data_IF_533459677496
#
_entry.id   IF_533459677496
#
_cell.length_a   1.000
_cell.length_b   1.000
_cell.length_c   1.000
_cell.angle_alpha   90.00
_cell.angle_beta   90.00
_cell.angle_gamma   90.00
#
_symmetry.space_group_name_H-M   'P 1'
#
loop_
_entity.id
_entity.type
_entity.pdbx_description
1 polymer ?
#
# COMPACT_ATOMS: atom_id res chain seq x y z
N UNK A 1 -27.98 56.80 96.97
CA UNK A 1 -28.60 55.89 95.37
C UNK A 1 -27.77 56.30 94.35
N UNK A 2 -26.99 54.96 93.96
CA UNK A 2 -26.77 54.47 92.87
C UNK A 2 -25.63 55.16 92.00
N UNK A 3 -25.14 54.38 90.61
CA UNK A 3 -24.50 53.07 90.98
C UNK A 3 -23.23 52.99 90.36
N UNK A 4 -22.08 52.92 90.64
CA UNK A 4 -20.94 52.26 89.54
C UNK A 4 -21.52 51.58 88.41
N UNK A 5 -21.12 51.55 86.98
CA UNK A 5 -21.34 50.89 85.56
C UNK A 5 -19.85 50.71 85.15
N UNK A 6 -18.89 49.65 85.62
CA UNK A 6 -17.86 49.10 84.54
C UNK A 6 -18.50 48.18 84.23
N UNK A 7 -18.45 48.02 83.03
CA UNK A 7 -18.69 46.95 81.97
C UNK A 7 -17.35 46.62 80.99
N UNK A 8 -16.89 45.50 81.38
CA UNK A 8 -15.94 44.46 81.11
C UNK A 8 -15.74 43.97 79.64
N UNK A 9 -14.99 44.09 78.92
CA UNK A 9 -14.80 43.61 77.63
C UNK A 9 -14.41 41.99 77.56
N UNK A 10 -15.81 40.92 76.92
CA UNK A 10 -16.09 40.28 76.39
C UNK A 10 -15.31 40.05 74.95
N UNK A 11 -13.92 39.66 74.72
CA UNK A 11 -13.41 39.38 73.57
C UNK A 11 -12.51 37.88 73.14
N UNK A 12 -13.31 36.76 73.10
CA UNK A 12 -12.90 35.48 73.48
C UNK A 12 -13.09 34.69 72.57
N UNK A 13 -14.58 34.85 72.06
CA UNK A 13 -14.84 33.66 71.33
C UNK A 13 -15.03 33.31 70.15
N UNK A 14 -15.03 34.55 69.09
CA UNK A 14 -15.24 34.46 67.61
C UNK A 14 -14.18 34.96 67.17
N UNK A 15 -13.12 34.90 67.93
CA UNK A 15 -10.96 35.02 67.02
C UNK A 15 -10.42 33.72 67.27
N UNK A 16 -10.90 32.67 68.14
CA UNK A 16 -10.58 31.44 67.99
C UNK A 16 -11.45 30.59 67.29
N UNK A 17 -12.50 30.63 66.95
CA UNK A 17 -13.05 30.09 65.60
C UNK A 17 -12.69 30.48 63.91
N UNK A 18 -12.16 31.75 64.42
CA UNK A 18 -12.03 32.54 63.19
C UNK A 18 -10.34 31.69 62.93
N UNK A 19 -9.57 31.66 63.66
CA UNK A 19 -8.67 31.09 63.93
C UNK A 19 -8.12 29.74 63.44
N UNK A 20 -9.20 28.43 64.33
CA UNK A 20 -9.47 27.41 63.56
C UNK A 20 -10.13 27.21 62.32
N UNK A 21 -10.66 27.84 62.06
CA UNK A 21 -11.57 27.69 60.36
C UNK A 21 -10.33 27.54 59.37
N UNK A 22 -9.27 29.03 59.58
CA UNK A 22 -8.46 29.44 59.01
C UNK A 22 -7.50 28.45 59.16
N UNK A 23 -6.91 27.58 59.83
CA UNK A 23 -6.03 26.93 60.30
C UNK A 23 -6.49 25.59 59.45
N UNK A 24 -7.69 25.15 59.26
CA UNK A 24 -8.37 24.15 58.68
C UNK A 24 -8.23 23.98 57.18
N UNK A 25 -8.65 25.35 56.35
CA UNK A 25 -8.65 25.83 55.37
C UNK A 25 -7.07 25.87 54.84
N UNK A 26 -5.91 26.04 55.16
CA UNK A 26 -4.86 26.55 55.57
C UNK A 26 -4.01 24.97 55.26
N UNK A 27 -4.30 24.05 56.16
CA UNK A 27 -3.89 22.59 56.24
C UNK A 27 -4.67 21.75 54.95
N UNK A 28 -6.03 22.46 54.50
CA UNK A 28 -6.81 21.72 53.34
C UNK A 28 -5.72 22.25 51.99
N UNK A 29 -5.60 23.63 52.02
CA UNK A 29 -4.78 23.91 50.70
C UNK A 29 -3.07 23.42 50.94
N UNK A 30 -2.53 23.02 51.98
CA UNK A 30 -1.04 22.33 51.81
C UNK A 30 -1.64 21.10 51.55
N UNK A 31 -2.76 19.99 52.00
CA UNK A 31 -2.73 19.01 51.12
C UNK A 31 -3.09 18.90 49.91
N UNK A 32 -3.44 19.82 49.30
CA UNK A 32 -4.05 19.97 48.18
C UNK A 32 -2.91 20.12 47.17
N UNK A 33 -1.51 21.39 47.37
CA UNK A 33 -0.58 21.62 46.90
C UNK A 33 0.56 20.26 47.51
N UNK A 34 0.30 19.43 48.20
CA UNK A 34 1.37 18.30 48.46
C UNK A 34 0.70 17.23 47.21
N UNK A 35 -0.09 17.01 47.45
CA UNK A 35 -1.19 16.39 46.81
C UNK A 35 -0.75 16.26 44.98
N UNK A 36 -0.74 17.84 44.47
CA UNK A 36 -0.68 18.70 43.36
C UNK A 36 1.22 18.28 42.70
N UNK A 37 1.54 18.41 44.09
CA UNK A 37 3.16 18.05 43.77
C UNK A 37 3.87 16.90 43.35
N UNK A 38 2.77 15.95 44.21
CA UNK A 38 3.35 14.53 44.15
C UNK A 38 2.54 14.11 42.86
N UNK A 39 1.49 14.18 42.48
CA UNK A 39 1.13 14.01 40.60
C UNK A 39 2.15 14.85 40.02
N UNK A 40 2.67 15.84 39.97
CA UNK A 40 3.67 16.61 39.28
C UNK A 40 5.25 16.26 38.82
N UNK A 41 5.56 15.82 40.29
CA UNK A 41 6.85 15.19 40.17
C UNK A 41 7.00 13.51 40.32
N UNK A 42 6.62 12.83 40.92
CA UNK A 42 6.14 11.49 41.02
C UNK A 42 5.44 10.87 40.34
N UNK A 43 4.44 10.70 39.42
CA UNK A 43 3.83 10.64 38.86
C UNK A 43 3.45 10.75 36.90
N UNK A 44 4.93 11.84 37.20
CA UNK A 44 4.47 12.87 35.86
C UNK A 44 5.25 11.99 34.66
N UNK A 45 5.87 10.37 35.22
CA UNK A 45 6.35 9.63 33.93
C UNK A 45 4.82 8.60 33.56
N UNK A 46 3.95 8.32 34.53
CA UNK A 46 2.81 7.34 34.47
C UNK A 46 2.03 8.35 33.73
N UNK A 47 1.85 9.52 34.19
CA UNK A 47 0.58 10.02 33.03
C UNK A 47 1.00 10.74 32.14
N UNK A 48 2.66 11.12 31.66
CA UNK A 48 2.93 11.17 30.01
C UNK A 48 2.66 9.64 29.74
N UNK A 49 3.38 9.11 30.44
CA UNK A 49 3.12 7.35 29.28
C UNK A 49 2.07 7.02 29.49
N UNK A 50 0.60 7.09 29.84
CA UNK A 50 -0.64 7.19 29.88
C UNK A 50 -1.39 7.74 28.67
N UNK A 51 -0.72 9.19 28.57
CA UNK A 51 -0.92 10.28 27.41
C UNK A 51 -0.67 9.74 25.94
N UNK A 52 1.20 9.48 26.21
CA UNK A 52 1.56 9.36 24.92
C UNK A 52 0.65 7.92 24.27
N UNK A 53 0.29 6.88 25.29
CA UNK A 53 -0.34 5.40 24.61
C UNK A 53 -1.14 5.98 23.61
N UNK A 54 -1.93 6.81 24.18
CA UNK A 54 -3.45 7.25 23.21
C UNK A 54 -2.82 7.90 21.85
N UNK A 55 -1.72 8.74 21.89
CA UNK A 55 -1.13 9.31 20.82
C UNK A 55 -0.02 8.95 20.19
N UNK A 56 0.82 7.63 20.34
CA UNK A 56 1.37 7.22 19.54
C UNK A 56 1.01 5.90 19.04
N UNK A 57 0.94 6.43 17.40
CA UNK A 57 0.87 4.99 17.15
C UNK A 57 2.08 4.47 15.55
N UNK A 58 1.89 3.48 15.68
CA UNK A 58 2.82 3.06 14.87
C UNK A 58 2.02 2.63 13.09
N UNK A 59 2.88 3.64 12.13
CA UNK A 59 2.54 3.61 10.65
C UNK A 59 3.42 2.90 9.51
N UNK A 60 2.84 2.11 8.91
CA UNK A 60 3.82 1.19 7.59
C UNK A 60 4.46 1.91 6.80
N UNK A 61 5.47 1.78 6.93
CA UNK A 61 6.03 2.36 5.39
C UNK A 61 6.47 1.42 4.52
N UNK A 62 5.62 1.71 3.33
CA UNK A 62 5.49 1.09 2.06
C UNK A 62 7.25 0.56 1.26
N UNK A 63 7.89 -0.71 1.47
CA UNK A 63 8.76 -0.75 1.16
C UNK A 63 8.53 -0.95 -0.90
N UNK A 64 9.97 -0.32 -1.55
CA UNK A 64 10.40 -0.94 -3.04
C UNK A 64 9.94 -1.66 -3.62
N UNK A 65 9.09 -2.45 -4.26
CA UNK A 65 8.97 -3.53 -4.60
C UNK A 65 10.07 -3.78 -5.95
N UNK A 66 10.84 -4.83 -6.09
CA UNK A 66 12.17 -5.16 -6.82
C UNK A 66 11.97 -5.26 -8.12
N UNK A 67 12.59 -5.02 -9.33
CA UNK A 67 12.18 -4.98 -10.82
C UNK A 67 12.32 -6.29 -11.30
N UNK A 68 11.52 -6.53 -12.59
CA UNK A 68 12.11 -7.24 -13.14
C UNK A 68 12.74 -7.06 -14.42
N UNK A 69 13.76 -7.45 -14.56
CA UNK A 69 14.35 -7.24 -15.55
C UNK A 69 14.77 -8.00 -16.72
N UNK A 70 14.88 -8.25 -18.15
CA UNK A 70 15.21 -9.08 -18.95
C UNK A 70 17.06 -9.59 -19.10
N UNK A 71 17.06 -10.42 -19.75
CA UNK A 71 18.35 -10.78 -19.79
C UNK A 71 19.98 -9.45 -20.23
N UNK A 72 19.32 -8.54 -20.72
CA UNK A 72 20.41 -7.85 -21.03
C UNK A 72 20.00 -6.67 -20.17
N UNK A 73 19.30 -6.77 -19.34
CA UNK A 73 19.14 -5.59 -17.97
C UNK A 73 17.47 -4.72 -18.44
N UNK A 74 17.12 -4.78 -19.61
CA UNK A 74 16.02 -4.27 -20.36
C UNK A 74 14.40 -4.41 -18.61
N UNK A 75 13.71 -3.53 -18.59
CA UNK A 75 12.86 -3.41 -17.44
C UNK A 75 11.89 -3.83 -18.01
N UNK A 76 11.56 -4.94 -17.46
CA UNK A 76 10.24 -5.67 -17.70
C UNK A 76 8.61 -5.25 -16.84
N UNK A 77 9.37 -4.83 -16.03
CA UNK A 77 8.24 -4.68 -14.45
C UNK A 77 9.11 -3.65 -13.64
N UNK A 78 8.64 -2.42 -13.19
CA UNK A 78 8.95 -1.46 -12.88
C UNK A 78 8.22 -1.09 -11.23
N UNK A 79 8.00 -0.44 -10.16
CA UNK A 79 7.41 -0.07 -9.11
C UNK A 79 7.76 1.70 -9.19
N UNK A 80 6.59 2.25 -9.73
CA UNK A 80 6.48 3.72 -9.74
C UNK A 80 5.75 4.28 -8.33
N UNK A 81 6.53 5.47 -7.82
CA UNK A 81 5.91 6.36 -6.61
C UNK A 81 4.52 6.71 -6.89
N UNK A 82 3.67 6.35 -6.68
CA UNK A 82 2.43 7.08 -6.53
C UNK A 82 2.34 7.78 -4.89
N UNK A 83 1.04 8.03 -5.03
CA UNK A 83 0.18 8.83 -3.78
C UNK A 83 -1.65 7.98 -3.83
N UNK A 84 -1.50 7.94 -2.87
CA UNK A 84 -3.28 7.67 -2.27
C UNK A 84 -3.87 8.45 -1.41
N UNK A 85 -5.08 9.27 -1.81
CA UNK A 85 -5.51 10.49 -1.27
C UNK A 85 -6.87 9.56 -0.31
N UNK A 86 -6.67 9.93 0.51
CA UNK A 86 -7.41 9.76 1.90
C UNK A 86 -8.03 10.56 3.14
N UNK A 87 -9.57 10.70 3.60
CA UNK A 87 -9.91 11.15 4.41
C UNK A 87 -10.12 11.05 5.63
N UNK A 88 -10.07 11.58 6.25
CA UNK A 88 -10.33 11.47 7.72
C UNK A 88 -11.98 12.09 8.13
N UNK A 89 -12.94 11.76 7.75
CA UNK A 89 -14.24 12.32 7.98
C UNK A 89 -14.48 13.01 9.54
N UNK A 90 -13.82 12.60 10.42
CA UNK A 90 -14.49 13.50 11.77
C UNK A 90 -13.39 14.99 11.76
N UNK A 91 -12.36 15.59 10.67
CA UNK A 91 -11.69 16.59 10.29
C UNK A 91 -12.49 17.28 9.41
N UNK A 92 -12.96 16.14 8.81
CA UNK A 92 -14.50 17.63 7.67
C UNK A 92 -15.08 18.62 8.12
N UNK A 93 -14.92 19.91 7.85
CA UNK A 93 -15.53 20.77 8.78
C UNK A 93 -15.78 22.09 7.58
N UNK A 94 -17.26 22.15 7.40
CA UNK A 94 -17.01 23.90 6.62
C UNK A 94 -16.15 23.66 5.45
N UNK A 95 -16.06 22.41 4.59
CA UNK A 95 -15.37 23.11 2.74
C UNK A 95 -16.47 23.54 2.14
N UNK A 96 -15.25 24.61 1.43
CA UNK A 96 -16.65 25.44 0.29
C UNK A 96 -16.68 23.90 -0.69
N UNK A 97 -17.76 23.98 -1.79
CA UNK A 97 -18.42 23.32 -1.98
C UNK A 97 -17.74 23.19 -3.54
N UNK A 98 -17.15 24.56 -4.01
CA UNK A 98 -16.18 24.83 -5.85
C UNK A 98 -14.87 23.51 -4.78
N UNK A 99 -14.05 23.45 -3.68
CA UNK A 99 -13.29 22.47 -3.53
C UNK A 99 -13.44 21.53 -3.75
N UNK A 100 -14.35 20.77 -3.06
CA UNK A 100 -15.08 19.38 -2.80
C UNK A 100 -15.06 19.45 -4.48
N UNK A 101 -15.70 19.73 -5.15
CA UNK A 101 -16.15 19.77 -6.86
C UNK A 101 -14.60 19.74 -7.23
N UNK A 102 -13.92 20.04 -7.00
CA UNK A 102 -12.53 20.49 -8.12
C UNK A 102 -11.63 19.08 -7.19
N UNK A 103 -12.17 18.67 -5.99
CA UNK A 103 -11.16 17.32 -5.45
C UNK A 103 -12.18 16.34 -6.79
N UNK A 104 -13.64 15.82 -6.75
CA UNK A 104 -14.13 15.29 -7.19
C UNK A 104 -13.44 14.98 -8.99
N UNK A 105 -13.57 16.31 -9.45
CA UNK A 105 -13.19 16.22 -10.83
C UNK A 105 -11.78 15.66 -11.20
N UNK A 106 -10.57 15.99 -10.04
CA UNK A 106 -9.44 15.87 -10.32
C UNK A 106 -8.90 13.92 -9.78
N UNK A 107 -10.07 13.35 -9.35
CA UNK A 107 -10.26 12.12 -8.70
C UNK A 107 -10.97 11.62 -9.82
N UNK A 108 -11.49 12.08 -10.95
CA UNK A 108 -12.88 11.50 -11.32
C UNK A 108 -13.69 10.83 -11.13
N UNK A 109 -14.27 11.63 -9.66
CA UNK A 109 -15.34 11.07 -9.01
C UNK A 109 -16.44 11.86 -9.39
N UNK A 110 -17.64 10.89 -9.40
CA UNK A 110 -19.04 11.46 -9.70
C UNK A 110 -19.16 12.31 -8.72
N UNK A 111 -20.21 13.51 -8.85
CA UNK A 111 -20.81 14.54 -8.16
C UNK A 111 -21.37 14.21 -7.00
N UNK A 112 -20.83 14.22 -5.75
CA UNK A 112 -21.53 14.09 -4.43
C UNK A 112 -20.99 12.75 -3.80
N UNK A 113 -20.49 12.43 -4.73
CA UNK A 113 -19.35 11.09 -4.26
C UNK A 113 -18.74 11.38 -3.01
N UNK A 114 -18.17 12.38 -2.68
CA UNK A 114 -17.22 12.93 -1.60
C UNK A 114 -18.05 13.06 -0.40
N UNK A 115 -18.74 14.07 -0.49
CA UNK A 115 -20.08 14.14 0.47
C UNK A 115 -20.42 12.67 1.44
N UNK A 116 -21.48 11.90 0.10
CA UNK A 116 -21.96 10.58 0.43
C UNK A 116 -20.66 9.51 1.22
N UNK A 117 -19.32 9.99 0.79
CA UNK A 117 -18.81 8.88 1.84
C UNK A 117 -18.33 9.55 2.63
N UNK A 118 -17.95 10.66 3.61
CA UNK A 118 -18.18 11.25 4.52
C UNK A 118 -18.85 11.19 5.42
N UNK A 119 -20.18 11.58 5.19
CA UNK A 119 -21.51 11.14 5.83
C UNK A 119 -21.91 9.54 6.05
N UNK A 120 -21.62 8.54 4.83
CA UNK A 120 -21.52 7.09 5.17
C UNK A 120 -20.51 6.63 6.35
N UNK A 121 -18.99 7.58 6.74
CA UNK A 121 -17.93 6.82 7.19
C UNK A 121 -17.75 7.90 8.39
N UNK A 122 -18.76 8.96 9.07
CA UNK A 122 -18.85 9.83 9.52
C UNK A 122 -17.85 9.37 11.18
N UNK A 123 -18.05 7.88 11.72
CA UNK A 123 -17.55 7.20 12.90
C UNK A 123 -15.88 7.02 12.36
N UNK A 124 -15.55 6.44 11.53
CA UNK A 124 -14.31 6.30 10.60
C UNK A 124 -13.26 7.78 10.98
N UNK A 125 -11.87 7.35 11.32
CA UNK A 125 -11.24 7.92 11.33
C UNK A 125 -10.06 8.09 9.63
N UNK A 126 -10.29 6.91 8.86
CA UNK A 126 -9.73 6.79 7.50
C UNK A 126 -10.62 6.01 6.32
N UNK A 127 -11.04 6.85 5.51
CA UNK A 127 -11.32 6.14 4.62
C UNK A 127 -10.59 6.77 2.78
N UNK A 128 -9.94 6.00 1.89
CA UNK A 128 -9.61 5.73 0.82
C UNK A 128 -10.79 6.87 0.18
N UNK A 129 -9.96 7.90 -0.46
CA UNK A 129 -11.13 8.17 -1.79
C UNK A 129 -10.40 7.88 -3.02
N UNK A 130 -9.02 7.84 -3.06
CA UNK A 130 -8.64 7.48 -4.51
C UNK A 130 -7.26 6.64 -4.04
N UNK A 131 -6.93 5.56 -4.68
CA UNK A 131 -5.43 5.03 -4.66
C UNK A 131 -5.06 5.08 -5.83
N UNK A 132 -3.74 5.18 -5.18
CA UNK A 132 -2.37 5.29 -6.87
C UNK A 132 -2.86 6.26 -7.83
N UNK A 133 -3.04 7.20 -7.04
CA UNK A 133 -2.94 8.90 -7.97
C UNK A 133 -1.69 8.91 -8.62
N UNK A 134 -1.69 9.90 -9.60
CA UNK A 134 -0.42 10.01 -10.13
C UNK A 134 0.87 11.62 -9.30
N UNK A 135 1.59 11.40 -9.19
CA UNK A 135 2.64 12.76 -8.11
C UNK A 135 1.68 14.18 -8.61
N UNK A 136 1.42 14.18 -10.12
CA UNK A 136 0.74 15.55 -10.67
C UNK A 136 -0.75 15.63 -9.96
N UNK A 137 -1.68 14.74 -9.94
CA UNK A 137 -2.72 15.29 -9.48
C UNK A 137 -2.62 15.05 -8.09
N UNK A 138 -1.96 14.23 -7.32
CA UNK A 138 -1.70 14.42 -5.52
C UNK A 138 -1.12 15.81 -5.32
N UNK A 139 -0.20 16.52 -6.19
CA UNK A 139 -0.22 17.56 -5.76
C UNK A 139 -1.07 19.07 -6.02
N UNK A 140 -1.66 18.79 -7.10
CA UNK A 140 -3.15 19.41 -7.53
C UNK A 140 -4.20 19.32 -6.45
N UNK A 141 -4.24 18.60 -5.64
CA UNK A 141 -5.16 17.92 -4.26
C UNK A 141 -4.51 18.36 -3.15
N UNK A 142 -3.40 18.23 -3.16
CA UNK A 142 -2.74 18.97 -1.95
C UNK A 142 -2.96 21.02 -1.99
N UNK A 143 -2.99 21.08 -3.61
CA UNK A 143 -3.28 22.55 -3.32
C UNK A 143 -4.48 22.71 -2.75
N UNK A 144 -5.25 22.52 -3.07
CA UNK A 144 -6.85 22.79 -2.21
C UNK A 144 -6.82 22.82 -0.63
N UNK A 145 -5.90 22.67 -0.43
CA UNK A 145 -5.72 22.46 1.18
C UNK A 145 -7.37 22.08 2.31
N UNK A 146 -7.64 20.71 1.75
CA UNK A 146 -8.65 20.42 2.39
C UNK A 146 -8.43 19.82 3.29
N UNK A 147 -9.48 20.39 4.78
CA UNK A 147 -9.11 19.93 6.08
C UNK A 147 -9.56 18.29 5.91
N UNK A 148 -8.61 17.34 6.72
CA UNK A 148 -9.22 16.10 6.47
C UNK A 148 -8.59 15.36 5.48
N UNK A 149 -8.32 15.68 4.21
CA UNK A 149 -7.82 15.28 3.21
C UNK A 149 -6.49 15.08 3.17
N UNK A 150 -5.67 13.70 3.26
CA UNK A 150 -4.41 13.57 3.00
C UNK A 150 -3.82 12.79 1.93
N UNK A 151 -2.32 12.73 2.09
CA UNK A 151 -1.76 11.66 1.15
C UNK A 151 -1.31 10.75 1.77
N UNK A 152 -0.66 9.88 0.93
CA UNK A 152 -0.18 8.66 1.11
C UNK A 152 0.92 8.25 0.57
N UNK A 153 1.94 7.75 0.85
CA UNK A 153 3.19 7.25 -0.27
C UNK A 153 2.97 6.12 -0.58
N UNK A 154 2.97 5.65 -1.80
CA UNK A 154 2.73 4.20 -2.21
C UNK A 154 3.44 3.74 -3.66
N UNK A 155 3.75 2.00 -3.95
CA UNK A 155 4.64 2.03 -5.34
C UNK A 155 3.34 1.65 -6.01
N UNK A 156 3.16 2.12 -7.37
CA UNK A 156 2.22 0.86 -7.86
C UNK A 156 3.19 0.50 -8.86
N UNK A 157 2.96 -0.63 -9.49
CA UNK A 157 3.38 -2.03 -10.36
C UNK A 157 3.26 -1.22 -11.89
N UNK A 158 4.14 -0.85 -12.31
CA UNK A 158 3.80 -0.50 -14.33
C UNK A 158 4.57 -1.75 -15.03
N UNK A 159 4.61 -1.97 -16.03
CA UNK A 159 5.18 -3.12 -17.05
C UNK A 159 4.84 -2.22 -18.67
N UNK A 160 6.23 -1.93 -18.77
CA UNK A 160 6.55 -0.43 -19.85
C UNK A 160 6.39 -1.50 -21.64
N UNK A 161 6.19 -2.79 -21.47
CA UNK A 161 6.22 -3.55 -22.42
C UNK A 161 4.24 -4.48 -22.56
N UNK A 162 3.97 -3.99 -21.49
CA UNK A 162 2.61 -3.87 -21.72
C UNK A 162 2.35 -5.53 -22.09
N UNK A 163 1.04 -5.33 -23.51
CA UNK A 163 0.95 -6.80 -23.29
C UNK A 163 1.75 -7.57 -24.31
N UNK A 164 3.04 -7.39 -24.48
CA UNK A 164 3.96 -8.61 -25.02
C UNK A 164 4.33 -9.55 -24.14
N UNK A 165 4.14 -8.81 -22.41
CA UNK A 165 4.77 -9.52 -21.36
C UNK A 165 4.09 -10.27 -20.54
N UNK A 166 2.33 -10.07 -20.81
CA UNK A 166 1.68 -9.61 -19.95
C UNK A 166 1.25 -10.80 -19.23
N UNK A 167 1.23 -12.15 -19.99
CA UNK A 167 1.19 -13.74 -19.64
C UNK A 167 2.66 -14.19 -18.47
N UNK A 168 3.43 -13.62 -19.23
CA UNK A 168 4.76 -13.70 -18.56
C UNK A 168 5.20 -13.49 -16.92
N UNK A 169 4.94 -11.87 -16.99
CA UNK A 169 4.91 -11.50 -15.66
C UNK A 169 3.78 -11.41 -14.79
N UNK A 170 2.89 -11.93 -15.43
CA UNK A 170 1.54 -11.31 -14.75
C UNK A 170 0.80 -10.35 -14.10
N UNK A 171 0.78 -9.93 -12.72
CA UNK A 171 0.18 -8.34 -12.76
C UNK A 171 0.29 -8.78 -11.00
N UNK A 172 0.72 -7.37 -10.28
CA UNK A 172 0.20 -7.06 -8.52
C UNK A 172 -1.67 -6.81 -8.67
N UNK A 173 -2.05 -6.94 -7.19
CA UNK A 173 -3.34 -6.24 -6.95
C UNK A 173 -2.81 -4.82 -6.14
N UNK A 174 -3.59 -4.42 -5.47
CA UNK A 174 -3.78 -2.95 -5.48
C UNK A 174 -3.11 -2.88 -4.20
N UNK A 175 -2.60 -4.14 -3.58
CA UNK A 175 -1.76 -4.00 -2.12
C UNK A 175 0.06 -4.45 -2.74
N UNK A 176 0.15 -4.27 -3.54
CA UNK A 176 0.95 -4.57 -4.51
C UNK A 176 1.82 -6.38 -4.06
N UNK A 177 0.73 -7.33 -4.25
CA UNK A 177 1.14 -8.19 -4.10
C UNK A 177 0.76 -9.48 -5.31
N UNK A 178 1.69 -10.17 -5.95
CA UNK A 178 1.54 -10.66 -6.97
C UNK A 178 0.27 -11.63 -7.02
N UNK A 179 -0.08 -11.57 -8.19
CA UNK A 179 -1.62 -12.39 -8.56
C UNK A 179 -1.21 -13.47 -9.62
N UNK A 180 -0.24 -13.30 -10.66
CA UNK A 180 -0.10 -14.00 -11.31
C UNK A 180 1.27 -14.40 -11.87
N UNK A 181 1.66 -15.52 -13.13
CA UNK A 181 3.35 -15.31 -13.51
C UNK A 181 4.24 -14.70 -12.76
N UNK A 182 5.00 -14.16 -13.49
CA UNK A 182 6.44 -14.27 -12.30
C UNK A 182 6.25 -13.67 -11.16
N UNK A 183 5.67 -12.29 -11.00
CA UNK A 183 5.04 -11.34 -10.08
C UNK A 183 4.48 -12.59 -9.01
N UNK A 184 3.33 -13.62 -8.75
CA UNK A 184 3.41 -14.17 -8.47
C UNK A 184 4.55 -15.36 -7.68
N UNK A 185 4.92 -16.05 -8.65
CA UNK A 185 6.15 -16.93 -8.22
C UNK A 185 7.20 -16.78 -7.60
N UNK A 186 7.39 -15.36 -7.40
CA UNK A 186 8.58 -14.36 -7.31
C UNK A 186 8.20 -13.48 -5.55
N UNK A 187 6.70 -13.50 -5.67
CA UNK A 187 6.41 -12.54 -4.37
C UNK A 187 7.50 -12.23 -3.31
N UNK A 188 7.55 -13.34 -2.63
CA UNK A 188 8.75 -13.37 -1.86
C UNK A 188 10.16 -12.32 -1.65
N UNK A 189 10.51 -12.46 -3.10
CA UNK A 189 11.97 -12.19 -3.30
C UNK A 189 11.43 -10.59 -3.67
N UNK A 190 10.10 -9.97 -4.57
CA UNK A 190 9.81 -9.17 -5.11
C UNK A 190 9.70 -8.11 -4.17
N UNK A 191 8.54 -8.16 -2.99
CA UNK A 191 8.25 -7.39 -1.95
C UNK A 191 8.71 -6.77 -1.15
N UNK A 192 9.65 -7.02 -1.30
CA UNK A 192 10.39 -6.58 0.34
C UNK A 192 9.87 -6.54 1.37
N UNK A 193 10.23 -6.16 2.33
CA UNK A 193 9.88 -5.87 3.70
C UNK A 193 9.40 -4.32 4.41
N UNK A 194 8.15 -4.37 4.72
CA UNK A 194 7.39 -3.06 5.08
C UNK A 194 8.12 -2.32 6.57
N UNK A 195 8.97 -0.87 6.40
CA UNK A 195 8.83 -0.22 7.31
C UNK A 195 8.01 -0.45 8.34
N UNK A 196 8.31 0.05 9.43
CA UNK A 196 7.51 0.94 10.93
C UNK A 196 8.09 2.14 11.16
N UNK A 197 7.37 2.95 11.44
CA UNK A 197 7.44 4.52 12.07
C UNK A 197 6.84 4.48 12.52
N UNK A 198 7.00 5.00 14.42
CA UNK A 198 6.45 5.32 15.14
C UNK A 198 5.81 7.31 14.94
N UNK A 199 4.60 7.44 15.26
CA UNK A 199 4.29 8.40 14.62
C UNK A 199 3.02 9.47 15.89
N UNK A 200 3.67 10.39 16.34
CA UNK A 200 2.50 11.38 17.27
C UNK A 200 1.49 12.17 16.29
N UNK A 201 0.56 11.55 17.32
CA UNK A 201 -1.23 11.89 16.54
C UNK A 201 -1.66 12.89 17.78
N UNK A 202 -2.43 14.24 17.15
CA UNK A 202 -2.87 15.06 17.90
C UNK A 202 -4.38 13.94 18.42
N UNK A 203 -5.40 14.83 19.38
CA UNK A 203 -6.38 14.50 19.49
C UNK A 203 -7.61 14.60 18.40
N UNK A 204 -7.06 14.65 17.24
CA UNK A 204 -7.81 14.73 15.91
C UNK A 204 -7.01 13.60 14.82
N UNK A 205 -6.23 13.00 15.78
CA UNK A 205 -4.96 11.99 15.00
C UNK A 205 -4.33 12.46 13.64
N UNK A 206 -3.99 14.03 13.78
CA UNK A 206 -3.12 14.15 12.64
C UNK A 206 -1.36 13.74 13.08
N UNK A 207 -0.79 13.18 12.47
CA UNK A 207 0.34 13.39 12.33
C UNK A 207 1.70 14.56 12.86
N UNK A 208 1.85 14.95 13.88
CA UNK A 208 2.22 16.43 14.34
C UNK A 208 3.92 16.22 14.36
N UNK A 209 4.27 14.99 15.03
CA UNK A 209 5.74 14.80 14.85
C UNK A 209 6.01 12.96 14.35
N UNK A 210 7.02 12.71 13.95
CA UNK A 210 7.69 11.73 13.44
C UNK A 210 8.76 11.03 14.83
N UNK A 211 8.68 10.37 15.64
CA UNK A 211 9.20 10.13 16.70
C UNK A 211 10.29 9.57 16.53
N UNK A 212 9.84 8.08 16.27
CA UNK A 212 11.22 7.21 16.29
C UNK A 212 11.17 6.71 14.80
N UNK A 213 12.00 6.32 14.16
CA UNK A 213 11.95 4.67 13.10
C UNK A 213 12.15 3.54 13.58
N UNK A 214 10.88 2.94 13.88
CA UNK A 214 11.03 1.58 14.50
C UNK A 214 12.39 0.64 13.72
N UNK A 215 12.13 0.41 12.33
CA UNK A 215 12.36 -0.41 11.23
C UNK A 215 12.38 0.41 9.99
N UNK A 216 13.32 0.49 9.07
CA UNK A 216 13.82 0.79 7.96
C UNK A 216 12.75 -0.16 7.21
N UNK A 217 12.52 0.35 5.69
CA UNK A 217 11.47 -0.63 4.98
C UNK A 217 12.40 -0.77 3.62
N UNK A 218 12.66 -1.94 3.72
CA UNK A 218 13.95 -2.90 3.04
C UNK A 218 13.41 -3.34 1.58
N UNK A 219 14.10 -2.68 0.58
CA UNK A 219 13.40 -2.84 -0.76
C UNK A 219 13.43 -4.35 -0.99
N UNK A 220 12.98 -4.95 -2.14
CA UNK A 220 12.79 -6.17 -2.68
C UNK A 220 13.99 -6.05 -3.33
N UNK A 221 14.17 -7.33 -3.77
CA UNK A 221 15.55 -8.00 -4.78
C UNK A 221 14.94 -7.89 -6.47
N UNK A 222 15.59 -7.31 -7.07
CA UNK A 222 15.66 -7.22 -8.33
C UNK A 222 15.78 -8.97 -8.82
N UNK A 223 15.38 -9.31 -10.09
CA UNK A 223 15.00 -10.51 -10.70
C UNK A 223 15.33 -10.15 -12.43
N UNK A 224 16.10 -10.88 -12.73
CA UNK A 224 17.11 -11.23 -14.15
C UNK A 224 16.46 -12.10 -14.35
N UNK A 225 15.68 -12.10 -15.57
CA UNK A 225 15.21 -13.63 -16.14
C UNK A 225 16.32 -13.57 -17.54
N UNK A 226 15.66 -15.14 -17.68
CA UNK A 226 16.45 -15.59 -18.85
C UNK A 226 15.79 -14.74 -20.48
N UNK A 227 15.11 -14.40 -20.53
CA UNK A 227 14.14 -14.16 -21.50
C UNK A 227 15.15 -12.58 -22.30
N UNK A 228 15.07 -12.60 -23.71
CA UNK A 228 15.19 -11.30 -24.29
C UNK A 228 14.57 -10.58 -25.00
N UNK A 229 14.51 -9.18 -24.66
CA UNK A 229 12.80 -8.61 -24.96
C UNK A 229 12.86 -8.75 -26.47
N UNK A 230 13.46 -8.39 -26.73
CA UNK A 230 14.05 -8.61 -28.61
C UNK A 230 13.35 -9.87 -29.19
N UNK A 231 13.79 -10.76 -29.19
CA UNK A 231 13.34 -11.86 -29.39
C UNK A 231 11.38 -11.98 -28.28
N UNK A 232 10.86 -11.78 -27.42
CA UNK A 232 9.62 -11.62 -27.18
C UNK A 232 8.86 -10.93 -27.92
N UNK A 233 9.40 -9.17 -28.64
CA UNK A 233 8.65 -8.35 -29.00
C UNK A 233 8.34 -9.41 -30.40
N UNK A 234 9.61 -9.85 -31.52
CA UNK A 234 9.19 -10.29 -32.79
C UNK A 234 8.65 -11.79 -32.80
N UNK A 235 8.91 -12.65 -31.28
CA UNK A 235 7.73 -13.29 -31.42
C UNK A 235 6.63 -13.38 -30.97
N UNK A 236 5.70 -12.33 -30.15
CA UNK A 236 4.45 -11.35 -29.83
C UNK A 236 4.04 -11.18 -31.25
N UNK A 237 4.89 -10.54 -31.87
CA UNK A 237 4.18 -9.99 -33.15
C UNK A 237 3.86 -10.58 -34.41
N UNK A 238 4.96 -11.79 -34.74
CA UNK A 238 4.48 -13.00 -35.79
C UNK A 238 3.39 -13.78 -35.08
N UNK A 239 3.31 -14.03 -34.33
CA UNK A 239 2.24 -14.66 -33.70
C UNK A 239 0.74 -14.48 -33.08
N UNK A 240 0.68 -12.71 -32.52
CA UNK A 240 -0.53 -12.13 -33.27
C UNK A 240 -0.77 -11.97 -34.96
N UNK A 241 0.50 -11.80 -35.59
CA UNK A 241 0.06 -12.03 -36.82
C UNK A 241 -0.81 -13.40 -37.87
N UNK A 242 -0.17 -14.31 -37.34
CA UNK A 242 -0.30 -15.34 -37.28
C UNK A 242 -2.01 -16.23 -37.36
N UNK A 243 -2.35 -15.73 -35.50
CA UNK A 243 -3.67 -15.81 -35.25
C UNK A 243 -4.56 -14.95 -36.20
N UNK A 244 -4.18 -13.32 -36.29
CA UNK A 244 -5.08 -12.98 -37.12
C UNK A 244 -5.15 -13.23 -38.64
N UNK A 245 -4.24 -13.69 -38.79
CA UNK A 245 -4.82 -14.18 -40.41
C UNK A 245 -5.14 -15.66 -40.80
N UNK A 246 -4.95 -16.29 -40.11
CA UNK A 246 -5.60 -17.52 -39.81
C UNK A 246 -7.29 -17.64 -39.01
N UNK A 247 -7.29 -16.44 -38.68
CA UNK A 247 -8.54 -16.09 -37.74
C UNK A 247 -8.76 -17.19 -36.75
N UNK A 248 -7.27 -17.44 -35.87
CA UNK A 248 -7.12 -18.53 -34.97
C UNK A 248 -7.95 -18.06 -34.02
N UNK A 249 -8.66 -18.77 -32.76
CA UNK A 249 -9.16 -18.84 -31.71
C UNK A 249 -8.35 -18.46 -30.67
N UNK A 250 -6.61 -18.91 -30.71
CA UNK A 250 -5.81 -18.71 -30.06
C UNK A 250 -4.03 -19.75 -30.47
N UNK A 251 -3.12 -18.96 -30.10
CA UNK A 251 -1.97 -19.73 -29.95
C UNK A 251 -1.05 -19.17 -29.09
N UNK A 252 -0.04 -20.15 -28.97
CA UNK A 252 1.32 -19.76 -27.84
C UNK A 252 2.00 -19.97 -28.68
N UNK A 253 3.84 -19.25 -28.68
CA UNK A 253 5.04 -19.83 -28.80
C UNK A 253 5.65 -19.56 -28.02
N UNK A 254 7.02 -20.80 -27.64
CA UNK A 254 8.01 -21.06 -26.67
C UNK A 254 9.40 -20.58 -27.33
N UNK A 255 10.18 -20.11 -27.45
CA UNK A 255 11.86 -20.09 -27.88
C UNK A 255 12.48 -20.51 -26.61
N UNK A 256 13.40 -21.39 -27.01
CA UNK A 256 14.08 -21.92 -26.08
C UNK A 256 15.53 -21.69 -26.47
N UNK A 257 17.02 -21.32 -26.05
CA UNK A 257 18.29 -22.00 -25.93
C UNK A 257 18.60 -23.51 -26.04
N UNK A 258 18.93 -24.03 -26.66
CA UNK A 258 18.81 -25.51 -27.09
C UNK A 258 20.29 -26.43 -26.40
N UNK A 259 20.99 -25.28 -26.07
CA UNK A 259 21.96 -25.31 -25.46
C UNK A 259 22.11 -25.29 -23.72
N UNK A 260 21.51 -24.25 -23.57
CA UNK A 260 21.46 -24.17 -22.43
C UNK A 260 20.03 -24.22 -21.25
N UNK A 261 19.09 -24.73 -22.43
CA UNK A 261 17.57 -25.07 -21.89
C UNK A 261 17.04 -23.54 -21.31
N UNK A 262 17.68 -22.55 -21.46
CA UNK A 262 17.41 -20.97 -21.26
C UNK A 262 15.81 -20.45 -22.17
N UNK A 263 15.19 -20.12 -21.43
CA UNK A 263 13.77 -19.76 -22.22
C UNK A 263 14.07 -18.07 -22.53
N UNK A 264 13.92 -18.36 -24.08
CA UNK A 264 14.51 -16.83 -24.87
C UNK A 264 13.01 -15.92 -24.97
N UNK A 265 11.91 -16.87 -25.22
CA UNK A 265 10.22 -15.60 -25.22
C UNK A 265 9.49 -16.88 -24.83
N UNK A 266 8.36 -16.50 -24.30
CA UNK A 266 6.94 -17.25 -24.47
C UNK A 266 5.98 -16.55 -24.24
N UNK A 267 5.15 -16.44 -25.39
CA UNK A 267 3.65 -15.28 -25.99
C UNK A 267 2.86 -16.47 -26.06
N UNK A 268 1.60 -15.77 -26.33
CA UNK A 268 -0.32 -16.35 -26.28
C UNK A 268 -0.94 -15.11 -27.05
N UNK A 269 -1.51 -15.57 -27.38
CA UNK A 269 -2.70 -15.21 -27.98
C UNK A 269 -4.03 -15.69 -27.16
N UNK A 270 -5.21 -15.10 -27.61
CA UNK A 270 -5.49 -13.31 -27.16
C UNK A 270 -4.33 -12.75 -25.56
N UNK A 271 -3.74 -11.98 -25.97
CA UNK A 271 -3.05 -10.86 -24.86
C UNK A 271 -3.63 -10.56 -24.10
N UNK A 272 -3.35 -9.50 -22.84
CA UNK A 272 -3.86 -8.37 -21.89
C UNK A 272 -2.98 -7.93 -21.91
N UNK A 273 -2.82 -6.12 -20.76
CA UNK A 273 -2.34 -5.34 -20.93
C UNK A 273 -2.26 -5.70 -18.93
N UNK A 274 -1.48 -5.82 -18.53
CA UNK A 274 -1.09 -5.93 -16.97
C UNK A 274 -1.06 -4.53 -16.58
N UNK A 275 -1.04 -3.84 -17.08
CA UNK A 275 -1.49 -2.17 -16.42
C UNK A 275 -2.71 -1.49 -16.75
N UNK A 276 -3.70 -2.36 -17.26
CA UNK A 276 -5.11 -2.26 -17.59
C UNK A 276 -5.96 -3.18 -16.78
N UNK A 277 -6.71 -3.10 -15.50
CA UNK A 277 -7.39 -3.54 -14.94
C UNK A 277 -9.06 -3.51 -15.45
N UNK A 278 -9.25 -2.71 -16.30
CA UNK A 278 -10.50 -2.64 -16.66
C UNK A 278 -10.78 -3.55 -17.16
N UNK A 279 -10.41 -4.82 -17.92
CA UNK A 279 -10.34 -5.62 -19.00
C UNK A 279 -10.30 -7.09 -18.16
N UNK A 280 -11.00 -7.57 -17.05
CA UNK A 280 -10.72 -8.36 -16.52
C UNK A 280 -11.65 -9.79 -16.91
N UNK A 281 -11.43 -9.98 -17.71
CA UNK A 281 -11.98 -11.00 -18.34
C UNK A 281 -10.35 -12.05 -18.40
N UNK A 282 -11.40 -13.21 -17.40
CA UNK A 282 -10.37 -14.52 -17.23
C UNK A 282 -9.65 -15.25 -18.27
N UNK A 283 -10.44 -15.40 -19.58
CA UNK A 283 -9.69 -16.23 -20.37
C UNK A 283 -8.44 -15.83 -20.94
N UNK A 284 -8.89 -14.46 -20.99
CA UNK A 284 -7.33 -13.23 -21.77
C UNK A 284 -6.14 -13.44 -20.62
N UNK A 285 -6.27 -13.85 -19.26
CA UNK A 285 -5.47 -13.76 -18.29
C UNK A 285 -4.14 -15.49 -18.52
N UNK A 286 -5.15 -16.01 -19.22
CA UNK A 286 -4.49 -17.75 -19.06
C UNK A 286 -3.01 -17.80 -19.47
N UNK A 287 -2.51 -18.34 -19.52
CA UNK A 287 -0.87 -18.49 -19.70
C UNK A 287 -0.82 -20.12 -20.52
N UNK A 288 -1.61 -19.78 -21.52
CA UNK A 288 -1.61 -20.93 -22.83
C UNK A 288 -0.63 -21.81 -23.03
N UNK A 289 0.64 -21.52 -22.98
CA UNK A 289 2.00 -22.15 -22.97
C UNK A 289 2.26 -22.72 -21.88
N UNK A 290 2.29 -23.05 -20.76
CA UNK A 290 1.71 -23.42 -19.17
C UNK A 290 0.84 -24.29 -18.32
N UNK A 291 -0.23 -23.83 -19.37
CA UNK A 291 -1.65 -24.14 -18.29
C UNK A 291 -2.25 -25.17 -19.34
N UNK A 292 -2.48 -24.92 -20.47
CA UNK A 292 -2.89 -25.58 -21.44
C UNK A 292 -2.32 -26.80 -22.17
N UNK A 293 -2.84 -28.06 -22.05
CA UNK A 293 -2.54 -29.35 -22.40
C UNK A 293 -3.11 -29.36 -23.70
N UNK A 294 -2.19 -30.12 -24.85
CA UNK A 294 -2.28 -30.66 -26.40
C UNK A 294 -2.32 -32.13 -26.14
N UNK A 295 -2.71 -32.51 -27.22
CA UNK A 295 -2.09 -33.64 -27.98
C UNK A 295 -0.93 -33.39 -29.10
N UNK A 296 0.39 -33.72 -28.79
CA UNK A 296 1.32 -33.33 -29.68
C UNK A 296 1.10 -33.92 -31.29
N UNK A 297 0.41 -34.85 -31.57
CA UNK A 297 0.27 -35.29 -33.20
C UNK A 297 1.48 -35.19 -33.55
N UNK A 298 1.73 -35.10 -34.66
CA UNK A 298 3.02 -35.53 -36.03
C UNK A 298 4.25 -35.21 -34.81
N UNK A 299 3.99 -34.16 -34.18
CA UNK A 299 5.39 -33.49 -33.52
C UNK A 299 6.26 -34.18 -32.72
N UNK A 300 4.97 -35.67 -32.18
CA UNK A 300 6.46 -36.45 -31.24
C UNK A 300 7.07 -37.35 -32.04
N UNK A 301 6.61 -37.80 -33.59
CA UNK A 301 7.46 -38.98 -33.69
C UNK A 301 9.01 -38.85 -33.87
N UNK A 302 9.48 -37.92 -33.90
CA UNK A 302 10.76 -37.65 -34.13
C UNK A 302 11.56 -38.55 -32.30
N UNK A 303 10.80 -38.18 -31.63
CA UNK A 303 11.14 -39.03 -30.25
C UNK A 303 10.71 -40.45 -30.44
N UNK A 304 9.95 -41.07 -31.38
CA UNK A 304 9.51 -42.45 -31.31
C UNK A 304 10.81 -42.87 -32.26
N UNK A 305 10.66 -42.41 -33.72
CA UNK A 305 12.32 -42.45 -34.26
C UNK A 305 13.43 -42.74 -33.56
N UNK A 306 13.58 -41.51 -32.93
CA UNK A 306 15.28 -41.71 -31.81
C UNK A 306 15.20 -43.13 -30.73
N UNK A 307 14.14 -43.20 -30.26
CA UNK A 307 13.86 -44.32 -29.38
C UNK A 307 13.81 -45.61 -30.37
N UNK A 308 13.47 -45.69 -31.84
CA UNK A 308 13.69 -47.01 -32.24
C UNK A 308 14.80 -47.33 -32.93
N UNK A 309 16.06 -46.23 -33.18
CA UNK A 309 17.21 -46.35 -33.63
C UNK A 309 18.00 -46.60 -32.20
N UNK A 310 17.75 -46.07 -31.71
CA UNK A 310 18.68 -46.04 -29.80
C UNK A 310 18.54 -47.80 -29.65
N UNK A 311 17.02 -48.14 -29.62
CA UNK A 311 16.67 -49.60 -29.25
C UNK A 311 17.11 -50.90 -30.60
N UNK A 312 17.89 -50.05 -31.86
CA UNK A 312 17.98 -50.86 -32.81
C UNK A 312 17.11 -51.92 -33.20
N UNK A 313 15.85 -51.12 -33.37
CA UNK A 313 15.07 -51.91 -34.28
C UNK A 313 14.63 -51.14 -35.76
N UNK A 314 15.32 -50.07 -36.16
CA UNK A 314 15.79 -49.56 -37.47
C UNK A 314 17.14 -49.20 -37.13
N UNK A 315 17.83 -48.96 -38.61
CA UNK A 315 18.99 -48.06 -38.62
C UNK A 315 18.67 -46.96 -39.95
N UNK A 316 19.85 -45.98 -39.49
CA UNK A 316 19.83 -44.73 -40.23
C UNK A 316 19.59 -45.32 -42.02
N UNK A 317 20.33 -46.12 -42.46
CA UNK A 317 20.30 -46.85 -43.95
C UNK A 317 19.00 -47.42 -43.59
N UNK A 318 17.78 -47.77 -43.05
CA UNK A 318 16.49 -48.46 -43.45
C UNK A 318 15.91 -47.79 -44.35
N UNK A 319 16.28 -47.73 -45.62
CA UNK A 319 15.38 -47.45 -46.59
C UNK A 319 15.27 -47.78 -48.11
#
# INVERSE_FOLDING_TARGET
MISSYQKTERKTGSEQRRQFLCTVMFCGMLMLLGKAIFLQVLEKDFLKHQGDIRHIVDVNVSAYRGKIVDRNGEPLAISTPVKSVWVNPKQVSDVASQHITGLENLLKMPHGKFTKIIEKNADKHFVFLKRHVSPVVAAQVKALKITGVHLDREFKRFYPSGEITGHLLGFTNIDDAGQEGLELAFDDVLRGVQGKKRVMRDGKKNIIADIEEISSPVPGRDLQISIDSRLQYLAYRELKLAVKSHQASSGSLVMLDAKTGEVLAVVNQPSFNPNDRGDLQGYRYRNRAMTDVFEPGSTVKPFLIASALDGGYVSANDV
#
